data_IF_476127422402
#
_entry.id   IF_476127422402
#
_cell.length_a   1.000
_cell.length_b   1.000
_cell.length_c   1.000
_cell.angle_alpha   90.00
_cell.angle_beta   90.00
_cell.angle_gamma   90.00
#
_symmetry.space_group_name_H-M   'P 1'
#
loop_
_entity.id
_entity.type
_entity.pdbx_description
1 polymer ?
#
# COMPACT_ATOMS: atom_id res chain seq x y z
N UNK A 1 -3.29 -17.65 -13.55
CA UNK A 1 -3.08 -18.18 -15.27
C UNK A 1 -3.28 -16.71 -16.28
N UNK A 2 -2.83 -16.29 -16.30
CA UNK A 2 -2.68 -14.74 -16.68
C UNK A 2 -2.58 -15.07 -18.46
N UNK A 3 -3.56 -14.64 -19.03
CA UNK A 3 -3.59 -14.79 -20.64
C UNK A 3 -2.12 -14.33 -21.15
N UNK A 4 -2.15 -14.78 -22.02
CA UNK A 4 -0.61 -14.35 -22.44
C UNK A 4 -1.52 -13.42 -23.87
N UNK A 5 -1.63 -12.01 -24.02
CA UNK A 5 -2.10 -11.63 -25.17
C UNK A 5 -1.48 -11.20 -26.17
N UNK A 6 -1.15 -11.99 -27.35
CA UNK A 6 -0.65 -11.78 -28.78
C UNK A 6 -1.30 -10.63 -29.70
N UNK A 7 -1.67 -9.68 -29.65
CA UNK A 7 -2.03 -8.83 -30.69
C UNK A 7 -2.26 -7.70 -30.68
N UNK A 8 -1.21 -6.79 -31.15
CA UNK A 8 -0.46 -5.71 -31.33
C UNK A 8 -1.07 -4.27 -31.00
N UNK A 9 -3.25 -4.57 -30.81
CA UNK A 9 -3.38 -3.40 -30.92
C UNK A 9 -3.41 -3.48 -28.83
N UNK A 10 -3.02 -1.72 -28.26
CA UNK A 10 -3.20 -1.67 -27.04
C UNK A 10 -1.93 -2.52 -26.38
N UNK A 11 -1.47 -2.96 -26.52
CA UNK A 11 0.13 -3.54 -25.72
C UNK A 11 1.06 -2.71 -26.14
N UNK A 12 1.14 -1.92 -26.92
CA UNK A 12 2.17 -0.71 -27.24
C UNK A 12 2.34 0.37 -25.86
N UNK A 13 1.63 0.59 -26.01
CA UNK A 13 1.89 1.86 -24.21
C UNK A 13 2.23 0.85 -23.28
N UNK A 14 1.11 0.01 -22.82
CA UNK A 14 1.91 -0.74 -21.29
C UNK A 14 3.37 -1.40 -21.70
N UNK A 15 4.06 -2.02 -22.85
CA UNK A 15 5.25 -1.81 -22.89
C UNK A 15 5.91 -0.90 -22.94
N UNK A 16 5.92 0.18 -23.61
CA UNK A 16 6.79 1.48 -23.28
C UNK A 16 6.49 1.85 -22.02
N UNK A 17 5.46 1.78 -21.42
CA UNK A 17 5.45 1.86 -19.54
C UNK A 17 6.20 0.86 -18.85
N UNK A 18 5.95 -0.09 -19.09
CA UNK A 18 7.13 -0.80 -18.63
C UNK A 18 8.66 -0.60 -19.08
N UNK A 19 8.92 -0.28 -20.32
CA UNK A 19 10.59 -0.38 -20.94
C UNK A 19 10.99 1.26 -19.79
N UNK A 20 9.91 2.37 -20.25
CA UNK A 20 10.52 3.55 -19.39
C UNK A 20 10.00 3.85 -17.95
N UNK A 21 9.66 2.28 -17.26
CA UNK A 21 8.93 2.71 -15.98
C UNK A 21 9.76 3.61 -14.76
N UNK A 22 10.99 3.20 -14.32
CA UNK A 22 12.04 4.03 -13.88
C UNK A 22 12.01 5.59 -13.86
N UNK A 23 11.43 6.15 -15.36
CA UNK A 23 11.34 7.67 -15.66
C UNK A 23 9.99 7.72 -15.83
N UNK A 24 8.37 6.85 -16.02
CA UNK A 24 7.21 7.29 -15.47
C UNK A 24 6.82 7.19 -14.31
N UNK A 25 7.71 6.51 -13.47
CA UNK A 25 7.19 6.15 -12.08
C UNK A 25 7.21 7.42 -11.25
N UNK A 26 8.59 8.19 -11.46
CA UNK A 26 9.13 9.81 -10.87
C UNK A 26 7.88 10.57 -11.04
N UNK A 27 7.33 10.65 -12.19
CA UNK A 27 6.00 11.42 -12.75
C UNK A 27 5.34 11.21 -12.68
N UNK A 28 4.57 10.17 -11.79
CA UNK A 28 3.34 9.49 -11.18
C UNK A 28 2.64 9.16 -10.09
N UNK A 29 1.40 9.70 -9.71
CA UNK A 29 1.12 9.03 -8.14
C UNK A 29 0.05 7.95 -8.32
N UNK A 30 0.08 7.51 -7.74
CA UNK A 30 -0.34 6.14 -7.17
C UNK A 30 -1.27 6.54 -6.58
N UNK A 31 -2.60 5.95 -7.14
CA UNK A 31 -4.27 6.90 -6.43
C UNK A 31 -5.11 5.56 -5.63
N UNK A 32 -5.38 4.81 -4.96
CA UNK A 32 -5.88 4.33 -4.09
C UNK A 32 -7.30 4.13 -4.30
N UNK A 33 -8.32 3.20 -5.38
CA UNK A 33 -9.93 3.98 -5.45
C UNK A 33 -9.96 2.74 -4.25
N UNK A 34 -11.18 1.90 -4.68
CA UNK A 34 -11.84 1.22 -3.16
C UNK A 34 -11.00 0.50 -2.25
N UNK A 35 -9.93 0.41 -3.15
CA UNK A 35 -8.19 -0.57 -1.86
C UNK A 35 -8.72 -1.93 -1.47
N UNK A 36 -9.85 -2.54 -1.82
CA UNK A 36 -10.44 -3.85 -1.61
C UNK A 36 -9.63 -5.15 -1.65
N UNK A 37 -8.78 -4.82 -2.69
CA UNK A 37 -7.94 -6.05 -3.72
C UNK A 37 -6.46 -5.76 -3.03
N UNK A 38 -6.35 -4.53 -2.46
CA UNK A 38 -4.66 -4.05 -1.89
C UNK A 38 -4.54 -4.52 -0.22
N UNK A 39 -3.73 -5.54 -0.22
CA UNK A 39 -3.83 -5.42 1.41
C UNK A 39 -2.52 -4.71 1.88
N UNK A 40 -3.11 -3.96 2.99
CA UNK A 40 -2.52 -2.56 3.81
C UNK A 40 -1.14 -2.80 3.63
N UNK A 41 -0.43 -3.74 4.37
CA UNK A 41 0.70 -4.29 4.94
C UNK A 41 1.52 -4.51 4.05
N UNK A 42 1.21 -5.68 3.00
CA UNK A 42 2.04 -6.22 2.05
C UNK A 42 2.48 -5.30 0.88
N UNK A 43 1.30 -4.96 0.33
CA UNK A 43 1.17 -4.33 -0.79
C UNK A 43 1.97 -3.12 -0.89
N UNK A 44 2.64 -2.80 -2.16
CA UNK A 44 3.30 -1.39 -2.48
C UNK A 44 1.94 -0.26 -3.04
N UNK A 45 1.51 -0.12 -2.32
CA UNK A 45 0.44 0.99 -2.50
C UNK A 45 1.35 2.36 -2.05
N UNK A 46 2.00 2.53 -1.13
CA UNK A 46 2.80 4.12 -1.36
C UNK A 46 4.14 3.90 -1.96
N UNK A 47 4.49 4.94 -2.33
CA UNK A 47 5.48 5.38 -3.12
C UNK A 47 7.22 4.60 -2.40
N UNK A 48 6.86 4.96 -1.11
CA UNK A 48 8.53 4.62 -0.36
C UNK A 48 8.64 2.99 -0.47
N UNK A 49 7.23 2.44 -0.68
CA UNK A 49 7.29 0.84 -0.45
C UNK A 49 6.17 -0.11 0.14
N UNK A 50 5.98 -0.88 0.60
CA UNK A 50 5.06 -1.34 1.55
C UNK A 50 5.34 -0.63 3.56
N UNK A 51 4.14 -1.17 3.92
CA UNK A 51 4.07 0.11 5.33
C UNK A 51 4.84 -1.12 6.47
N UNK A 52 4.56 -2.34 6.08
CA UNK A 52 4.91 -3.26 6.93
C UNK A 52 6.78 -3.09 6.70
N UNK A 53 7.44 -3.10 5.87
CA UNK A 53 9.01 -2.85 5.76
C UNK A 53 9.30 -1.18 6.27
N UNK A 54 7.94 -0.12 6.65
CA UNK A 54 8.42 1.11 6.40
C UNK A 54 8.19 0.91 8.30
N UNK A 55 7.22 0.73 8.74
CA UNK A 55 6.48 0.53 9.77
C UNK A 55 6.47 -0.81 10.81
N UNK A 56 7.58 -1.45 11.00
CA UNK A 56 8.24 -2.98 11.34
C UNK A 56 7.25 -2.98 12.79
N UNK A 57 7.48 -2.15 13.67
CA UNK A 57 6.94 -2.40 15.04
C UNK A 57 5.40 -1.92 14.96
N UNK A 58 4.71 -1.49 14.06
CA UNK A 58 3.13 -1.26 14.04
C UNK A 58 2.54 -2.33 13.54
N UNK A 59 2.96 -2.86 12.56
CA UNK A 59 2.41 -4.37 11.61
C UNK A 59 2.41 -5.17 12.69
N UNK A 60 3.99 -5.40 13.67
CA UNK A 60 3.91 -6.24 14.79
C UNK A 60 2.55 -6.44 15.90
N UNK A 61 2.03 -5.01 16.29
CA UNK A 61 1.36 -4.72 16.81
C UNK A 61 -0.08 -4.51 16.33
N UNK A 62 -0.22 -4.78 15.29
CA UNK A 62 -1.63 -4.74 14.74
C UNK A 62 -2.23 -6.52 14.67
N UNK A 63 -3.52 -6.48 14.94
CA UNK A 63 -4.13 -7.82 15.19
C UNK A 63 -4.44 -8.01 13.95
N UNK A 64 -5.00 -7.54 12.99
CA UNK A 64 -5.68 -8.20 11.19
C UNK A 64 -4.18 -7.45 10.40
N UNK A 65 -3.37 -8.47 10.31
CA UNK A 65 -2.38 -8.16 9.09
C UNK A 65 -3.01 -8.47 7.75
N UNK A 66 -3.57 -9.03 7.63
CA UNK A 66 -4.18 -9.16 5.98
C UNK A 66 -5.35 -8.26 5.48
N UNK A 67 -5.65 -7.10 6.25
CA UNK A 67 -6.70 -6.76 5.96
C UNK A 67 -6.12 -5.62 4.83
N UNK A 68 -7.14 -5.58 3.87
CA UNK A 68 -6.94 -4.85 2.95
C UNK A 68 -7.20 -3.26 3.19
N UNK A 69 -6.94 -2.41 2.08
CA UNK A 69 -7.03 -0.92 2.47
C UNK A 69 -8.72 -0.79 2.58
N UNK A 70 -9.72 -1.15 2.35
CA UNK A 70 -10.85 -0.83 2.28
C UNK A 70 -10.93 -0.95 3.62
N UNK A 71 -10.83 -2.56 4.53
CA UNK A 71 -11.17 -2.51 5.45
C UNK A 71 -10.57 -1.98 6.65
N UNK A 72 -9.33 -1.24 6.22
CA UNK A 72 -9.02 -0.34 7.48
C UNK A 72 -9.43 1.28 7.02
N UNK A 73 -9.89 1.81 6.17
CA UNK A 73 -10.06 2.89 5.93
C UNK A 73 -11.95 3.59 6.25
N UNK A 74 -12.19 3.64 7.33
CA UNK A 74 -13.41 4.40 7.59
C UNK A 74 -13.92 5.61 7.62
N UNK A 75 -14.80 6.16 7.15
CA UNK A 75 -15.11 7.59 6.86
C UNK A 75 -14.49 8.52 8.07
N UNK A 76 -14.03 8.10 9.51
CA UNK A 76 -13.49 8.31 10.71
C UNK A 76 -12.10 8.92 10.67
N UNK A 77 -11.34 7.71 9.07
CA UNK A 77 -9.88 7.84 9.05
C UNK A 77 -9.43 6.24 9.02
N UNK A 78 -8.21 5.61 9.65
CA UNK A 78 -7.37 4.49 9.33
C UNK A 78 -8.24 3.82 11.09
N UNK A 79 -8.77 2.74 10.77
CA UNK A 79 -9.03 1.83 11.87
C UNK A 79 -7.96 0.56 11.98
N UNK A 80 -7.24 1.19 13.17
CA UNK A 80 -6.23 -0.06 13.70
C UNK A 80 -6.66 -0.91 15.33
N UNK A 81 -6.76 -2.00 15.18
CA UNK A 81 -6.51 -2.94 16.17
C UNK A 81 -5.84 -3.57 16.19
N UNK A 82 -5.04 -2.91 17.77
CA UNK A 82 -3.94 -3.61 18.12
C UNK A 82 -4.05 -4.95 19.15
N UNK A 83 -3.34 -5.35 19.21
CA UNK A 83 -2.96 -6.53 20.14
C UNK A 83 -2.85 -6.84 21.17
N UNK A 84 -2.04 -5.19 21.76
CA UNK A 84 -1.79 -4.74 22.82
C UNK A 84 -2.01 -3.20 22.94
N UNK A 85 -1.97 -2.77 24.32
CA UNK A 85 -1.58 -1.03 24.09
C UNK A 85 -0.13 -0.66 24.04
N UNK A 86 0.00 0.72 22.42
CA UNK A 86 1.19 1.31 22.64
C UNK A 86 1.36 1.12 23.57
N UNK A 87 2.90 1.01 23.71
CA UNK A 87 4.49 1.85 24.51
C UNK A 87 4.14 3.25 24.18
N UNK A 88 4.52 4.07 24.94
CA UNK A 88 4.69 5.93 24.86
C UNK A 88 5.99 5.81 23.65
N UNK A 89 7.22 5.36 23.14
CA UNK A 89 7.89 5.21 21.59
C UNK A 89 7.21 4.79 20.84
N UNK A 90 6.24 3.66 20.64
CA UNK A 90 5.60 3.11 19.96
C UNK A 90 4.18 4.46 19.26
N UNK A 91 3.92 5.40 20.20
CA UNK A 91 3.01 6.45 20.34
C UNK A 91 3.29 7.01 18.64
N UNK A 92 4.47 7.98 19.28
CA UNK A 92 5.50 8.35 18.52
C UNK A 92 5.46 7.91 16.72
N UNK A 93 6.00 6.56 16.94
CA UNK A 93 6.01 5.79 15.29
C UNK A 93 4.28 6.15 14.98
N UNK A 94 3.67 5.83 15.76
CA UNK A 94 2.27 5.66 14.84
C UNK A 94 1.70 7.10 14.53
N UNK A 95 1.90 8.14 15.04
CA UNK A 95 1.61 9.47 14.77
C UNK A 95 2.65 9.93 13.62
N UNK A 96 3.69 9.59 13.30
CA UNK A 96 4.54 9.59 12.08
C UNK A 96 3.65 9.01 11.17
N UNK A 97 3.79 7.75 11.36
CA UNK A 97 2.61 6.98 10.16
C UNK A 97 1.28 7.44 9.71
N UNK A 98 0.71 8.09 10.96
CA UNK A 98 -0.68 8.43 10.70
C UNK A 98 -0.49 9.99 9.50
N UNK A 99 0.72 10.57 9.53
CA UNK A 99 1.31 11.76 9.08
C UNK A 99 1.87 11.42 7.82
N UNK A 100 1.85 10.11 7.25
CA UNK A 100 2.50 9.84 5.68
C UNK A 100 1.12 10.29 5.00
#
# INVERSE_FOLDING_TARGET
MTKVVTTSYGVSLWRSIRVLWNEFKLNTKIKVANGAKIEFWKDVWHEAGNMKSLFPDIHNSVLHQQRSIADHWTPQGCSFNFRRQLNDWKISRMVNFLSQ
#
